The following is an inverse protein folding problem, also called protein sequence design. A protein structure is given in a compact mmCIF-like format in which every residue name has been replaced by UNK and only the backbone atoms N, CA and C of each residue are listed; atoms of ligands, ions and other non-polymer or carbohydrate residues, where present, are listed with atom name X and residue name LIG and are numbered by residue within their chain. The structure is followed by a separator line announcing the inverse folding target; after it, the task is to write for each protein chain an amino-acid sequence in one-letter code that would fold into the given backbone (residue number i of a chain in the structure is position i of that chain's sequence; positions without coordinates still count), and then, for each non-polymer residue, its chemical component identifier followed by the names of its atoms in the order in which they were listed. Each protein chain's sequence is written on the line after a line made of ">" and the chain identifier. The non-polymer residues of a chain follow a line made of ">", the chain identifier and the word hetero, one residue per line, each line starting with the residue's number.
data_IF_509049190939
#
_entry.id   IF_509049190939
#
_cell.length_a   1.000
_cell.length_b   1.000
_cell.length_c   1.000
_cell.angle_alpha   90.00
_cell.angle_beta   90.00
_cell.angle_gamma   90.00
#
_symmetry.space_group_name_H-M   'P 1'
#
loop_
_entity.id
_entity.type
_entity.pdbx_description
1 polymer ?
#
# COMPACT_ATOMS: atom_id res chain seq x y z
N UNK A 1 -32.85 2.64 -55.39
CA UNK A 1 -31.84 3.43 -56.08
C UNK A 1 -32.02 4.90 -55.53
N UNK A 2 -31.26 5.46 -54.84
CA UNK A 2 -29.87 5.16 -54.17
C UNK A 2 -30.37 6.21 -52.77
N UNK A 3 -30.30 5.92 -51.71
CA UNK A 3 -28.89 5.92 -50.17
C UNK A 3 -28.88 7.47 -49.63
N UNK A 4 -28.63 7.50 -48.10
CA UNK A 4 -27.92 8.38 -47.76
C UNK A 4 -29.21 9.12 -46.63
N UNK A 5 -29.63 9.25 -45.27
CA UNK A 5 -28.44 8.57 -44.05
C UNK A 5 -29.54 8.60 -42.80
N UNK A 6 -29.00 7.77 -42.43
CA UNK A 6 -29.80 7.45 -40.85
C UNK A 6 -28.68 7.91 -39.83
N UNK A 7 -28.60 8.35 -39.19
CA UNK A 7 -27.70 8.93 -37.92
C UNK A 7 -28.73 8.31 -36.67
N UNK A 8 -27.77 7.46 -36.43
CA UNK A 8 -28.12 6.60 -34.83
C UNK A 8 -27.82 7.64 -33.93
N UNK A 9 -28.59 7.78 -32.82
CA UNK A 9 -27.93 8.59 -31.69
C UNK A 9 -28.38 7.52 -30.47
N UNK A 10 -27.03 6.56 -30.43
CA UNK A 10 -26.62 5.75 -29.36
C UNK A 10 -26.50 6.41 -27.95
N UNK A 11 -27.55 6.40 -27.58
CA UNK A 11 -27.77 7.21 -25.60
C UNK A 11 -26.73 6.01 -25.03
N UNK A 12 -25.66 6.65 -24.45
CA UNK A 12 -24.84 6.04 -23.68
C UNK A 12 -24.97 6.20 -22.16
N UNK A 13 -26.08 5.20 -21.89
CA UNK A 13 -26.48 5.19 -20.02
C UNK A 13 -25.46 5.08 -19.07
N UNK A 14 -24.57 5.99 -18.70
CA UNK A 14 -23.62 6.59 -17.89
C UNK A 14 -24.44 5.81 -16.38
N UNK A 15 -24.07 4.70 -15.71
CA UNK A 15 -24.65 4.81 -14.30
C UNK A 15 -24.17 5.64 -13.81
N UNK A 16 -25.05 6.49 -12.90
CA UNK A 16 -24.25 7.49 -11.88
C UNK A 16 -23.60 6.59 -10.64
N UNK A 17 -21.71 6.92 -10.51
CA UNK A 17 -21.01 6.85 -9.83
C UNK A 17 -21.55 7.89 -8.41
N UNK A 18 -21.53 6.89 -7.34
CA UNK A 18 -22.55 7.63 -6.24
C UNK A 18 -20.53 8.95 -5.82
N UNK A 19 -20.66 9.67 -6.09
CA UNK A 19 -19.37 10.85 -5.70
C UNK A 19 -19.76 10.74 -4.25
N UNK A 20 -20.98 10.61 -3.20
CA UNK A 20 -21.17 11.02 -2.18
C UNK A 20 -20.58 10.07 -1.27
N UNK A 21 -20.64 8.60 -1.57
CA UNK A 21 -19.89 7.74 -0.58
C UNK A 21 -18.56 8.03 -0.42
N UNK A 22 -17.77 8.69 -1.02
CA UNK A 22 -16.46 8.97 -1.26
C UNK A 22 -15.89 9.65 0.14
N UNK A 23 -16.86 11.00 -0.03
CA UNK A 23 -16.84 12.05 0.57
C UNK A 23 -17.14 11.60 2.06
N UNK A 24 -17.71 10.92 2.52
CA UNK A 24 -18.34 10.41 3.75
C UNK A 24 -17.19 9.73 4.65
N UNK A 25 -16.62 8.90 3.84
CA UNK A 25 -15.40 8.51 4.20
C UNK A 25 -14.02 8.95 4.66
N UNK A 26 -13.55 10.15 4.01
CA UNK A 26 -12.40 10.68 4.06
C UNK A 26 -13.09 11.59 5.49
N UNK A 27 -14.27 12.32 5.59
CA UNK A 27 -14.76 12.39 6.81
C UNK A 27 -14.18 11.59 8.09
N UNK A 28 -14.99 10.25 7.99
CA UNK A 28 -15.01 9.39 9.01
C UNK A 28 -13.30 8.88 9.46
N UNK A 29 -12.45 8.91 8.35
CA UNK A 29 -11.20 8.41 8.99
C UNK A 29 -10.61 9.48 9.61
N UNK A 30 -10.82 10.86 9.45
CA UNK A 30 -10.15 12.10 10.01
C UNK A 30 -10.98 12.14 11.06
N UNK A 31 -12.28 11.97 11.19
CA UNK A 31 -12.89 11.60 12.39
C UNK A 31 -12.21 10.62 13.98
N UNK A 32 -12.04 9.37 13.24
CA UNK A 32 -11.04 8.59 13.57
C UNK A 32 -9.76 8.61 14.05
N UNK A 33 -8.84 9.53 13.75
CA UNK A 33 -7.96 10.24 13.80
C UNK A 33 -8.09 11.19 15.13
N UNK A 34 -9.25 11.81 14.91
CA UNK A 34 -9.81 12.90 16.07
C UNK A 34 -10.91 11.94 17.57
N UNK A 35 -11.44 11.10 16.82
CA UNK A 35 -12.07 10.35 18.42
C UNK A 35 -11.35 9.93 19.68
N UNK A 36 -9.92 10.06 19.15
CA UNK A 36 -9.67 10.77 20.54
C UNK A 36 -9.35 9.61 21.90
N UNK A 37 -9.16 8.24 21.85
CA UNK A 37 -8.83 7.39 22.92
C UNK A 37 -7.88 5.94 22.45
N UNK A 38 -7.24 6.36 21.18
CA UNK A 38 -5.98 5.62 21.39
C UNK A 38 -4.55 7.17 21.75
N UNK A 39 -4.14 6.78 22.91
CA UNK A 39 -3.20 7.58 22.91
C UNK A 39 -1.98 7.00 22.73
N UNK A 40 -1.49 6.98 21.72
CA UNK A 40 -0.34 6.33 21.57
C UNK A 40 1.16 7.03 22.25
N UNK A 41 2.28 6.55 23.26
CA UNK A 41 2.93 7.17 23.88
C UNK A 41 3.58 7.87 22.56
N UNK A 42 3.71 9.68 22.82
CA UNK A 42 4.71 9.88 21.97
C UNK A 42 6.17 9.66 22.22
N UNK A 43 7.22 8.47 21.34
CA UNK A 43 8.00 8.06 21.62
C UNK A 43 9.26 8.86 20.79
N UNK A 44 10.57 9.14 22.04
CA UNK A 44 11.33 9.94 21.34
C UNK A 44 11.50 10.48 20.03
N UNK A 45 11.67 11.72 19.31
CA UNK A 45 11.93 11.87 17.97
C UNK A 45 13.99 12.12 18.03
N UNK A 46 14.33 11.43 17.72
CA UNK A 46 15.68 10.64 17.54
C UNK A 46 15.47 11.39 15.86
N UNK A 47 15.46 12.68 15.31
CA UNK A 47 15.06 12.75 14.45
C UNK A 47 17.19 13.06 13.86
N UNK A 48 17.40 11.96 13.81
CA UNK A 48 18.40 11.96 12.29
C UNK A 48 18.18 13.18 10.96
N UNK A 49 18.72 14.04 10.74
CA UNK A 49 18.96 14.76 9.70
C UNK A 49 18.50 13.85 8.29
N UNK A 50 17.74 14.07 7.51
CA UNK A 50 16.91 13.09 6.85
C UNK A 50 18.38 13.19 5.77
N UNK A 51 18.84 12.21 4.93
CA UNK A 51 19.76 11.48 3.90
C UNK A 51 19.79 12.88 2.96
N UNK A 52 20.77 13.60 2.65
CA UNK A 52 21.21 14.23 1.55
C UNK A 52 21.12 13.73 0.69
N UNK A 53 20.75 14.16 -0.61
CA UNK A 53 20.62 13.49 -2.28
C UNK A 53 21.27 14.49 -2.69
N UNK A 54 22.23 13.42 -3.32
CA UNK A 54 22.98 14.21 -4.57
C UNK A 54 22.30 13.70 -6.19
N UNK A 55 21.83 14.79 -6.45
CA UNK A 55 20.67 15.30 -7.66
C UNK A 55 21.64 14.60 -9.12
N UNK A 56 23.42 15.35 -8.98
CA UNK A 56 23.89 14.46 -10.17
C UNK A 56 24.02 13.37 -10.02
N UNK A 57 24.10 12.56 -8.73
CA UNK A 57 24.20 11.14 -8.72
C UNK A 57 22.64 10.24 -9.15
N UNK A 58 21.23 10.81 -8.84
CA UNK A 58 20.35 10.90 -9.34
C UNK A 58 20.29 11.13 -10.82
N UNK A 59 20.56 11.86 -11.86
CA UNK A 59 20.33 12.17 -13.10
C UNK A 59 20.95 11.13 -13.52
N UNK A 60 22.84 11.07 -13.13
CA UNK A 60 23.31 10.00 -13.85
C UNK A 60 22.46 8.45 -13.71
N UNK A 61 22.40 8.31 -12.82
CA UNK A 61 21.50 6.84 -12.86
C UNK A 61 20.16 6.86 -13.59
N UNK A 62 19.24 7.94 -13.73
CA UNK A 62 18.19 8.07 -14.31
C UNK A 62 19.12 8.18 -15.91
N UNK A 63 19.71 8.40 -16.61
CA UNK A 63 20.60 8.32 -17.91
C UNK A 63 20.43 7.32 -18.02
N UNK A 64 21.79 6.34 -17.07
CA UNK A 64 22.08 4.86 -17.37
C UNK A 64 20.86 4.26 -17.28
N UNK A 65 19.36 4.18 -17.11
CA UNK A 65 18.48 2.93 -17.00
C UNK A 65 17.89 3.25 -18.02
N UNK A 66 18.20 4.59 -19.03
CA UNK A 66 17.66 4.58 -20.08
C UNK A 66 18.69 4.16 -21.49
N UNK A 67 20.00 4.07 -21.26
CA UNK A 67 20.71 3.67 -21.98
C UNK A 67 20.75 2.64 -22.67
N UNK A 68 20.12 1.31 -21.98
CA UNK A 68 19.95 0.44 -22.98
C UNK A 68 19.17 -0.16 -23.88
N UNK A 69 18.16 0.83 -23.96
CA UNK A 69 16.97 0.26 -24.56
C UNK A 69 15.70 1.23 -25.40
N UNK A 70 15.75 1.45 -26.46
CA UNK A 70 14.56 2.13 -27.30
C UNK A 70 13.78 1.61 -27.51
N UNK A 71 12.38 2.06 -27.80
CA UNK A 71 11.84 3.18 -28.94
C UNK A 71 11.06 4.34 -27.87
N UNK A 72 11.51 5.40 -27.88
CA UNK A 72 11.06 6.42 -26.93
C UNK A 72 11.10 5.95 -25.42
N UNK A 73 12.69 7.08 -24.88
CA UNK A 73 12.47 6.28 -23.55
C UNK A 73 11.45 6.76 -22.58
N UNK A 74 11.32 6.29 -21.24
CA UNK A 74 10.38 6.42 -20.27
C UNK A 74 10.31 7.95 -19.92
N UNK A 75 11.45 8.41 -20.04
CA UNK A 75 12.01 9.95 -19.20
C UNK A 75 11.45 10.67 -20.58
N UNK A 76 11.14 10.81 -21.96
CA UNK A 76 10.74 11.15 -22.97
C UNK A 76 9.44 11.31 -23.36
N UNK A 77 8.68 9.54 -22.88
CA UNK A 77 7.33 10.19 -22.63
C UNK A 77 6.88 10.50 -21.18
N UNK A 78 7.76 10.59 -19.97
CA UNK A 78 7.10 11.48 -18.88
C UNK A 78 7.84 12.44 -18.53
N UNK A 79 7.27 13.84 -19.58
CA UNK A 79 7.37 15.02 -19.46
C UNK A 79 7.54 15.46 -18.12
N UNK A 80 6.44 14.87 -16.93
CA UNK A 80 6.51 15.66 -15.48
C UNK A 80 7.64 14.66 -14.81
N UNK A 81 8.35 13.82 -15.49
CA UNK A 81 9.29 12.85 -14.41
C UNK A 81 10.80 13.84 -14.99
N UNK A 82 10.94 14.32 -16.13
CA UNK A 82 11.88 14.92 -16.38
C UNK A 82 11.95 16.62 -15.56
N UNK A 83 10.74 17.27 -15.42
CA UNK A 83 10.75 17.95 -14.63
C UNK A 83 11.26 17.74 -13.73
N UNK A 84 10.63 16.96 -13.08
CA UNK A 84 11.23 16.30 -11.12
C UNK A 84 12.77 16.29 -11.19
N UNK A 85 13.53 15.22 -12.14
CA UNK A 85 14.82 15.56 -12.30
C UNK A 85 15.61 16.99 -12.88
N UNK A 86 15.04 17.91 -13.35
CA UNK A 86 15.65 19.14 -13.66
C UNK A 86 15.58 19.77 -11.80
N UNK A 87 14.66 19.54 -11.24
CA UNK A 87 14.54 20.44 -9.70
C UNK A 87 15.83 19.66 -8.82
N UNK A 88 16.13 20.63 -7.97
CA UNK A 88 17.17 20.34 -7.11
C UNK A 88 16.03 20.13 -5.61
N UNK A 89 16.56 19.36 -5.17
CA UNK A 89 15.88 18.50 -3.85
C UNK A 89 16.98 18.35 -2.91
N UNK A 90 16.96 18.66 -1.62
CA UNK A 90 17.12 18.55 -0.25
C UNK A 90 17.48 17.88 0.62
N UNK A 91 16.75 16.42 0.15
CA UNK A 91 16.77 14.86 0.49
C UNK A 91 16.06 13.82 -0.07
N UNK A 92 16.39 12.94 -0.15
CA UNK A 92 15.45 11.36 -0.37
C UNK A 92 14.10 11.78 -0.31
N UNK A 93 13.41 11.66 1.52
CA UNK A 93 12.21 11.95 1.59
C UNK A 93 11.52 13.29 0.64
N UNK A 94 12.10 14.42 0.13
CA UNK A 94 11.67 15.16 -0.57
C UNK A 94 11.19 15.25 -1.70
N UNK A 95 12.43 14.47 -2.07
CA UNK A 95 12.24 13.76 -3.46
C UNK A 95 11.35 12.86 -4.16
N UNK A 96 11.09 11.90 -3.25
CA UNK A 96 10.07 10.58 -3.33
C UNK A 96 8.80 11.30 -3.08
N UNK A 97 8.64 12.42 -2.26
CA UNK A 97 7.14 13.29 -1.51
C UNK A 97 6.99 14.04 -3.43
N UNK A 98 7.65 14.26 -3.82
CA UNK A 98 7.28 15.37 -5.05
C UNK A 98 7.12 14.27 -6.32
N UNK A 99 7.51 13.21 -6.23
CA UNK A 99 7.46 12.12 -7.09
C UNK A 99 5.96 11.67 -7.00
N UNK A 100 5.49 11.29 -5.87
CA UNK A 100 3.99 10.64 -5.45
C UNK A 100 3.18 11.73 -5.98
N UNK A 101 3.66 13.19 -6.36
CA UNK A 101 2.72 14.02 -6.34
C UNK A 101 2.71 14.42 -8.30
N UNK A 102 4.01 13.54 -8.83
CA UNK A 102 4.19 13.90 -10.03
C UNK A 102 2.71 13.34 -11.02
N UNK A 103 1.94 12.49 -10.63
CA UNK A 103 0.99 11.44 -11.36
C UNK A 103 1.63 11.10 -12.33
N UNK A 104 2.87 10.35 -12.13
CA UNK A 104 3.60 9.22 -13.22
C UNK A 104 3.08 7.56 -12.72
N UNK A 105 2.54 7.10 -13.52
CA UNK A 105 2.11 5.77 -12.60
C UNK A 105 3.24 4.91 -12.94
N UNK A 106 2.56 3.67 -11.95
CA UNK A 106 4.06 3.19 -11.65
C UNK A 106 5.49 3.14 -11.28
N UNK A 107 5.17 4.51 -10.91
CA UNK A 107 6.94 5.17 -10.20
C UNK A 107 7.72 4.41 -9.26
N UNK A 108 6.97 3.31 -8.63
CA UNK A 108 7.84 3.03 -7.74
C UNK A 108 9.19 1.81 -7.83
N UNK A 109 8.79 0.97 -8.95
CA UNK A 109 9.72 0.33 -9.45
C UNK A 109 10.79 1.41 -9.61
N UNK A 110 10.64 1.75 -10.58
CA UNK A 110 11.46 3.14 -11.36
C UNK A 110 12.40 3.49 -9.82
N UNK A 111 11.65 4.59 -9.22
CA UNK A 111 12.26 5.07 -7.93
C UNK A 111 13.15 4.02 -7.19
N UNK A 112 12.79 2.91 -6.70
CA UNK A 112 13.42 1.75 -5.87
C UNK A 112 14.85 1.78 -6.75
N UNK A 113 15.29 1.47 -8.10
CA UNK A 113 15.91 1.25 -8.77
C UNK A 113 17.10 2.20 -9.07
N UNK A 114 16.50 3.52 -9.18
CA UNK A 114 16.96 5.00 -8.93
C UNK A 114 17.84 5.28 -7.79
N UNK A 115 17.20 5.12 -6.40
CA UNK A 115 17.77 5.52 -5.68
C UNK A 115 18.90 4.24 -5.51
N UNK A 116 18.28 3.34 -5.73
CA UNK A 116 19.66 2.06 -5.52
C UNK A 116 20.53 2.67 -6.44
N UNK A 117 20.77 3.05 -7.38
CA UNK A 117 22.14 3.05 -8.06
C UNK A 117 22.82 4.29 -7.73
N UNK A 118 22.06 5.47 -7.59
CA UNK A 118 22.18 6.62 -7.47
C UNK A 118 23.16 6.46 -6.03
N UNK A 119 23.08 5.79 -5.03
CA UNK A 119 23.31 5.39 -3.47
C UNK A 119 24.14 4.13 -3.92
N UNK A 120 24.61 3.55 -4.72
CA UNK A 120 25.12 2.45 -4.96
C UNK A 120 25.20 1.17 -3.47
N UNK A 121 26.38 0.76 -3.13
CA UNK A 121 26.58 -0.10 -1.99
C UNK A 121 26.47 0.42 -0.70
N UNK A 122 26.36 1.53 -0.44
CA UNK A 122 26.22 2.77 0.68
C UNK A 122 25.40 2.38 1.97
N UNK A 123 24.42 1.09 1.33
CA UNK A 123 23.17 0.44 2.15
C UNK A 123 23.41 -0.05 3.79
N UNK A 124 22.57 -0.18 4.61
CA UNK A 124 22.80 0.26 6.11
C UNK A 124 21.51 -0.69 6.84
N UNK A 125 21.23 -1.66 7.53
CA UNK A 125 20.61 -1.83 8.05
C UNK A 125 20.20 -0.88 8.93
N UNK A 126 18.60 -0.56 9.62
CA UNK A 126 18.06 0.09 10.57
C UNK A 126 17.10 -0.75 11.40
N UNK A 127 17.33 -0.41 12.38
CA UNK A 127 16.34 -0.54 13.52
C UNK A 127 15.68 0.47 13.98
N UNK A 128 14.16 0.56 14.16
CA UNK A 128 13.14 1.31 14.84
C UNK A 128 12.24 0.95 15.81
N UNK A 129 13.03 1.07 17.12
CA UNK A 129 11.88 0.06 18.35
C UNK A 129 10.78 1.13 19.03
N UNK A 130 9.99 0.01 19.16
CA UNK A 130 8.42 0.16 19.04
C UNK A 130 7.64 0.68 18.36
N UNK A 131 6.43 1.48 18.67
CA UNK A 131 5.35 1.91 17.74
C UNK A 131 5.42 2.65 16.84
N UNK A 132 5.62 2.63 15.63
CA UNK A 132 5.85 3.55 14.49
C UNK A 132 4.28 3.91 13.60
N UNK A 133 3.97 5.57 13.82
CA UNK A 133 3.63 6.60 12.99
C UNK A 133 4.42 7.28 11.83
N UNK A 134 4.20 6.74 10.65
CA UNK A 134 4.70 7.64 9.95
C UNK A 134 4.00 8.94 9.27
N UNK A 135 3.89 9.86 9.51
CA UNK A 135 3.15 11.16 8.84
C UNK A 135 3.87 12.20 8.02
N UNK A 136 5.33 11.76 7.77
CA UNK A 136 6.43 12.60 6.90
C UNK A 136 7.25 11.39 6.24
N UNK A 137 7.87 11.97 4.97
CA UNK A 137 7.87 11.04 3.46
C UNK A 137 8.88 10.11 3.77
N UNK A 138 9.00 8.73 4.08
CA UNK A 138 10.06 8.35 4.72
C UNK A 138 11.16 7.55 3.43
N UNK A 139 12.35 7.58 4.02
CA UNK A 139 13.42 7.31 2.90
C UNK A 139 14.51 6.20 4.15
N UNK A 140 14.62 5.16 3.64
CA UNK A 140 16.00 4.36 3.55
C UNK A 140 16.44 3.25 2.89
N UNK A 141 18.07 3.46 3.04
CA UNK A 141 18.72 2.75 2.09
C UNK A 141 19.28 1.29 2.48
N UNK A 142 19.04 0.55 2.22
CA UNK A 142 19.50 -0.97 2.81
C UNK A 142 18.02 -1.31 3.83
N UNK A 143 17.87 -2.40 4.59
CA UNK A 143 16.93 -3.09 5.19
C UNK A 143 16.32 -2.07 6.40
N UNK A 144 15.39 -2.30 6.96
CA UNK A 144 14.73 -2.10 7.81
C UNK A 144 13.78 -2.77 8.62
N UNK A 145 14.25 -2.73 10.27
CA UNK A 145 13.75 -3.74 11.19
C UNK A 145 12.71 -2.68 11.79
N UNK A 146 11.57 -2.86 12.17
CA UNK A 146 10.67 -2.22 13.20
C UNK A 146 10.20 -3.08 13.81
N UNK A 147 10.83 -3.19 15.44
CA UNK A 147 10.59 -3.44 16.75
C UNK A 147 9.13 -3.12 17.28
N UNK A 148 7.88 -3.27 16.80
CA UNK A 148 6.76 -2.72 17.43
C UNK A 148 5.92 -2.55 15.84
N UNK A 149 4.65 -1.88 15.75
CA UNK A 149 3.61 -1.94 14.71
C UNK A 149 3.93 -0.56 13.77
N UNK A 150 3.97 -0.87 12.60
CA UNK A 150 4.07 0.34 11.75
C UNK A 150 2.91 0.83 10.61
N UNK A 151 2.59 2.06 11.20
CA UNK A 151 1.80 2.45 10.40
C UNK A 151 1.97 3.69 9.47
N UNK A 152 2.10 3.39 8.24
CA UNK A 152 2.10 4.06 7.12
C UNK A 152 1.64 4.84 6.70
N UNK A 153 1.34 6.88 7.03
CA UNK A 153 0.25 7.89 6.47
C UNK A 153 1.11 8.57 5.19
N UNK A 154 1.99 8.31 4.42
CA UNK A 154 2.99 8.95 3.99
C UNK A 154 3.64 7.83 2.94
N UNK A 155 4.50 8.57 1.77
CA UNK A 155 5.52 8.04 1.09
C UNK A 155 6.22 7.64 1.81
N UNK A 156 6.63 6.01 1.65
CA UNK A 156 7.77 5.34 2.34
C UNK A 156 8.14 4.41 1.48
N UNK A 157 9.39 4.66 2.02
CA UNK A 157 10.84 3.75 0.98
C UNK A 157 11.69 2.63 1.62
N UNK A 158 12.12 2.26 1.18
CA UNK A 158 12.65 1.23 1.63
C UNK A 158 13.49 0.42 0.67
N UNK A 159 14.96 0.76 1.13
CA UNK A 159 15.67 -0.03 -0.83
C UNK A 159 15.84 -1.51 -0.70
N UNK A 160 15.97 -2.07 0.56
CA UNK A 160 16.04 -3.21 1.36
C UNK A 160 14.90 -4.00 1.42
N UNK A 161 14.87 -5.19 2.32
CA UNK A 161 13.95 -5.37 3.38
C UNK A 161 13.26 -5.31 4.24
N UNK A 162 12.15 -5.10 4.49
CA UNK A 162 11.18 -4.93 5.52
C UNK A 162 10.80 -5.58 6.66
N UNK A 163 10.79 -5.48 7.77
CA UNK A 163 10.96 -6.55 8.74
C UNK A 163 9.49 -5.79 10.19
N UNK A 164 8.66 -6.33 10.22
CA UNK A 164 7.80 -5.35 11.40
C UNK A 164 7.55 -6.73 11.97
N UNK A 165 8.00 -6.54 13.30
CA UNK A 165 7.52 -7.21 14.30
C UNK A 165 6.16 -7.10 14.97
N UNK A 166 5.78 -7.02 14.28
CA UNK A 166 4.05 -6.47 14.43
C UNK A 166 2.92 -6.67 13.17
N UNK A 167 1.96 -5.58 13.42
CA UNK A 167 0.98 -5.49 12.08
C UNK A 167 1.74 -3.87 11.35
N UNK A 168 1.83 -3.84 10.61
CA UNK A 168 2.25 -3.08 9.38
C UNK A 168 0.78 -2.95 8.25
N UNK A 169 0.43 -1.42 8.31
CA UNK A 169 -0.75 -0.51 7.98
C UNK A 169 0.00 0.44 7.28
N UNK A 170 -1.09 0.86 5.85
CA UNK A 170 -0.71 1.86 5.82
C UNK A 170 -1.97 2.60 5.11
N UNK A 171 -2.09 3.80 4.53
CA UNK A 171 -3.88 4.41 4.33
C UNK A 171 -3.77 5.45 3.40
N UNK A 172 -4.35 4.69 2.19
CA UNK A 172 -4.70 5.58 0.96
C UNK A 172 -5.13 6.63 0.99
N UNK A 173 -5.58 7.72 0.13
CA UNK A 173 -4.30 7.65 -1.08
C UNK A 173 -2.84 8.55 -0.68
N UNK A 174 -2.78 8.65 0.46
CA UNK A 174 -1.57 9.34 0.93
C UNK A 174 -0.47 8.53 0.63
N UNK A 175 -0.54 7.50 1.71
CA UNK A 175 0.40 6.92 1.66
C UNK A 175 0.78 5.99 0.70
N UNK A 176 2.47 5.76 -0.21
CA UNK A 176 3.06 4.74 -0.94
C UNK A 176 3.99 4.10 -0.58
N UNK A 177 3.79 2.59 -0.57
CA UNK A 177 5.07 1.82 -0.01
C UNK A 177 5.57 1.24 -1.02
N UNK A 178 7.02 1.61 -0.97
CA UNK A 178 7.78 1.01 -2.25
C UNK A 178 9.01 -0.02 -1.18
N UNK A 179 8.60 -1.27 -1.23
CA UNK A 179 10.01 -2.07 -0.56
C UNK A 179 10.75 -3.00 -1.55
N UNK A 180 12.28 -2.53 -1.38
CA UNK A 180 12.53 -2.96 -2.34
C UNK A 180 12.99 -4.56 -2.54
N UNK A 181 13.15 -5.51 -1.28
CA UNK A 181 13.18 -7.03 -0.78
C UNK A 181 12.24 -7.22 -0.19
N UNK A 182 11.89 -8.36 0.21
CA UNK A 182 10.79 -8.76 1.31
C UNK A 182 10.26 -8.30 2.20
N UNK A 183 9.51 -8.28 2.36
CA UNK A 183 8.60 -7.37 3.41
C UNK A 183 7.63 -8.92 4.84
N UNK A 184 8.04 -9.01 5.54
CA UNK A 184 8.04 -9.68 6.96
C UNK A 184 7.19 -9.01 7.86
N UNK A 185 6.17 -9.44 8.31
CA UNK A 185 5.20 -9.04 8.97
C UNK A 185 4.12 -9.58 9.84
N UNK A 186 3.52 -9.80 11.55
CA UNK A 186 2.20 -10.58 11.78
C UNK A 186 1.12 -10.57 10.28
N UNK A 187 1.07 -9.32 10.24
CA UNK A 187 -0.08 -8.60 9.16
C UNK A 187 -0.05 -7.74 8.51
N UNK A 188 -0.04 -7.28 7.01
CA UNK A 188 -0.11 -6.72 6.17
C UNK A 188 -1.79 -5.93 5.71
N UNK A 189 -2.02 -4.62 6.21
CA UNK A 189 -3.34 -4.24 5.46
C UNK A 189 -2.57 -2.81 5.02
N UNK A 190 -3.43 -3.07 3.79
CA UNK A 190 -3.17 -1.99 2.97
C UNK A 190 -4.57 -1.62 2.16
N UNK A 191 -4.34 -0.46 2.19
CA UNK A 191 -5.67 0.58 1.32
C UNK A 191 -5.07 1.83 0.82
N UNK A 192 -3.48 1.98 0.51
CA UNK A 192 -2.90 2.50 0.01
C UNK A 192 -2.18 1.54 -1.52
N UNK A 193 -1.22 2.20 -2.69
CA UNK A 193 -0.30 2.11 -3.51
C UNK A 193 0.76 0.61 -2.59
N UNK A 194 0.79 -0.02 -2.45
CA UNK A 194 2.10 -1.13 -2.14
C UNK A 194 2.64 -1.77 -3.03
N UNK A 195 3.88 -1.35 -3.32
CA UNK A 195 5.05 -2.43 -4.07
C UNK A 195 6.02 -3.16 -3.40
N UNK A 196 6.20 -4.23 -3.35
CA UNK A 196 7.37 -5.29 -2.80
C UNK A 196 8.15 -5.98 -4.09
N UNK A 197 9.07 -5.44 -4.32
CA UNK A 197 10.05 -5.98 -5.17
C UNK A 197 10.60 -7.14 -4.99
N UNK A 198 10.04 -8.09 -4.19
CA UNK A 198 10.23 -9.61 -3.19
C UNK A 198 8.92 -10.37 -3.20
N UNK A 199 9.07 -10.85 -2.09
CA UNK A 199 8.20 -12.04 -1.42
C UNK A 199 7.02 -10.92 0.08
N UNK A 200 6.23 -11.44 0.12
CA UNK A 200 5.22 -10.63 1.21
C UNK A 200 4.91 -11.81 2.15
N UNK A 201 5.54 -12.05 3.73
CA UNK A 201 5.49 -13.36 4.59
C UNK A 201 4.24 -12.37 5.60
N UNK A 202 3.17 -13.23 5.39
CA UNK A 202 2.31 -12.48 7.28
C UNK A 202 1.48 -13.62 7.28
N UNK A 203 0.57 -13.36 8.93
CA UNK A 203 -0.52 -14.16 8.74
C UNK A 203 -1.70 -13.71 7.90
N UNK A 204 -1.84 -12.87 7.93
CA UNK A 204 -3.12 -12.06 7.54
C UNK A 204 -2.85 -11.30 6.34
N UNK A 205 -3.26 -10.92 5.08
CA UNK A 205 -3.03 -9.86 4.51
C UNK A 205 -4.64 -9.49 4.01
N UNK A 206 -4.77 -8.27 4.31
CA UNK A 206 -6.22 -7.68 3.90
C UNK A 206 -5.50 -6.26 3.11
N UNK A 207 -6.42 -6.40 2.23
CA UNK A 207 -5.86 -5.51 1.03
C UNK A 207 -7.51 -4.70 0.47
N UNK A 208 -7.50 -3.29 1.21
CA UNK A 208 -9.10 -2.50 1.39
C UNK A 208 -9.39 -1.68 0.14
N UNK A 209 -9.82 -1.49 -0.44
CA UNK A 209 -10.57 -0.35 -1.58
C UNK A 209 -9.70 -0.83 -2.78
N UNK A 210 -10.66 0.19 -3.92
CA UNK A 210 -10.35 0.03 -5.15
C UNK A 210 -9.73 0.75 -6.42
N UNK A 211 -8.94 1.53 -5.23
CA UNK A 211 -8.49 2.77 -6.30
C UNK A 211 -6.86 2.03 -6.35
N UNK A 212 -6.11 1.26 -5.90
CA UNK A 212 -4.76 0.86 -5.44
C UNK A 212 -4.66 -0.14 -5.71
N UNK A 213 -3.05 -0.82 -5.91
CA UNK A 213 -2.91 -2.24 -5.85
C UNK A 213 -1.40 -2.44 -4.65
N UNK A 214 -2.01 -3.83 -4.67
CA UNK A 214 -0.69 -4.22 -4.25
C UNK A 214 -0.21 -5.22 -4.97
N UNK A 215 1.46 -5.11 -5.16
CA UNK A 215 1.69 -6.29 -6.03
C UNK A 215 3.29 -6.69 -5.08
N UNK A 216 3.61 -7.96 -5.54
CA UNK A 216 4.84 -8.43 -4.78
C UNK A 216 5.07 -9.38 -6.08
N UNK A 217 6.13 -10.18 -5.56
CA UNK A 217 6.67 -11.47 -6.13
C UNK A 217 5.31 -13.05 -6.29
N UNK A 218 5.66 -13.12 -4.59
CA UNK A 218 4.26 -14.10 -4.03
C UNK A 218 4.45 -13.32 -2.93
N UNK A 219 2.92 -13.51 -2.24
CA UNK A 219 2.35 -13.65 -1.25
C UNK A 219 1.98 -15.06 -0.46
N UNK A 220 2.78 -15.23 0.74
CA UNK A 220 2.50 -15.74 1.71
C UNK A 220 1.90 -15.82 2.93
N UNK A 221 0.95 -16.66 3.24
CA UNK A 221 -0.21 -16.20 4.01
C UNK A 221 -1.12 -17.28 5.03
N UNK A 222 -1.61 -16.94 5.44
CA UNK A 222 -2.78 -18.12 6.63
C UNK A 222 -4.26 -17.57 5.56
N UNK A 223 -4.36 -16.08 5.71
CA UNK A 223 -5.52 -15.65 4.98
C UNK A 223 -5.37 -14.55 4.46
N UNK A 224 -5.77 -14.71 2.95
CA UNK A 224 -5.30 -13.37 2.20
C UNK A 224 -7.23 -12.91 1.88
N UNK A 225 -7.60 -11.41 1.97
CA UNK A 225 -8.24 -10.84 1.49
C UNK A 225 -8.04 -9.54 0.65
N UNK A 226 -8.72 -10.32 -0.93
CA UNK A 226 -9.15 -8.78 -1.69
C UNK A 226 -9.92 -8.03 -1.39
N UNK A 227 -10.50 -7.31 -0.51
CA UNK A 227 -11.91 -6.54 -0.46
C UNK A 227 -11.23 -5.11 -1.61
N UNK A 228 -12.25 -5.64 -2.56
CA UNK A 228 -11.97 -4.61 -3.78
C UNK A 228 -10.24 -4.25 -4.36
N UNK A 229 -9.95 -4.74 -3.31
CA UNK A 229 -8.36 -4.29 -3.53
C UNK A 229 -7.26 -5.01 -4.78
N UNK A 230 -6.84 -4.40 -5.55
CA UNK A 230 -6.65 -5.60 -7.10
C UNK A 230 -5.20 -5.92 -6.69
N UNK A 231 -4.73 -6.77 -5.96
CA UNK A 231 -3.52 -7.92 -6.28
C UNK A 231 -2.42 -8.08 -7.22
N UNK A 232 -1.40 -7.87 -7.63
CA UNK A 232 -0.65 -8.54 -8.19
C UNK A 232 0.58 -9.26 -8.01
N UNK A 233 0.03 -10.61 -7.82
CA UNK A 233 1.12 -11.73 -6.67
C UNK A 233 0.74 -13.31 -7.45
N UNK A 234 1.37 -13.96 -7.03
CA UNK A 234 1.53 -15.08 -6.68
C UNK A 234 0.92 -15.38 -4.95
N UNK A 235 -0.44 -16.13 -4.87
CA UNK A 235 -1.16 -15.95 -3.63
C UNK A 235 -0.97 -17.69 -3.56
N UNK A 236 -0.38 -17.39 -2.28
CA UNK A 236 -0.04 -18.88 -1.39
C UNK A 236 -0.53 -18.72 0.02
N UNK A 237 -1.97 -19.24 -0.30
CA UNK A 237 -2.31 -19.10 1.42
C UNK A 237 -3.25 -20.51 1.62
N UNK A 238 -3.70 -20.07 3.01
CA UNK A 238 -4.55 -21.42 3.05
C UNK A 238 -6.06 -21.27 2.91
N UNK A 239 -6.37 -19.55 3.19
CA UNK A 239 -7.99 -19.37 2.58
C UNK A 239 -7.39 -17.84 2.02
N UNK A 240 -7.72 -17.74 0.38
CA UNK A 240 -7.67 -16.63 0.09
C UNK A 240 -8.91 -16.37 -1.26
N UNK A 241 -9.77 -15.05 -0.52
CA UNK A 241 -10.59 -14.62 -1.29
C UNK A 241 -9.99 -13.53 -2.51
N UNK A 242 -10.07 -13.30 -3.70
CA UNK A 242 -9.70 -13.10 -4.42
C UNK A 242 -11.10 -11.72 -4.55
N UNK A 243 -10.50 -10.89 -5.56
CA UNK A 243 -11.66 -9.77 -5.76
C UNK A 243 -13.23 -10.26 -6.33
N UNK A 244 -12.68 -11.12 -7.06
CA UNK A 244 -14.30 -11.78 -7.82
C UNK A 244 -14.88 -12.64 -6.42
N UNK A 245 -14.13 -13.45 -5.56
CA UNK A 245 -14.72 -14.64 -4.73
C UNK A 245 -14.81 -13.61 -3.42
N UNK A 246 -14.52 -12.29 -2.77
CA UNK A 246 -14.73 -11.46 -2.01
C UNK A 246 -16.02 -10.91 -2.10
N UNK A 247 -16.31 -10.40 -3.18
CA UNK A 247 -17.42 -9.14 -3.20
C UNK A 247 -17.88 -8.54 -1.92
N UNK A 248 -16.73 -7.67 -1.45
CA UNK A 248 -17.17 -6.88 -0.28
C UNK A 248 -17.40 -7.52 0.90
N UNK A 249 -17.51 -8.83 1.03
CA UNK A 249 -18.36 -9.95 1.97
C UNK A 249 -19.04 -10.50 1.15
N UNK A 250 -19.80 -10.18 0.14
CA UNK A 250 -20.92 -10.42 -0.40
C UNK A 250 -20.92 -11.97 -0.90
N UNK A 251 -19.74 -12.55 -1.28
CA UNK A 251 -19.62 -13.56 -2.07
C UNK A 251 -20.35 -14.73 -1.55
N UNK A 252 -20.78 -15.63 -1.99
CA UNK A 252 -21.42 -17.26 -1.58
C UNK A 252 -20.57 -17.71 -0.66
N UNK A 253 -20.87 -17.83 0.49
CA UNK A 253 -19.89 -19.10 1.52
C UNK A 253 -19.19 -18.14 2.14
N UNK A 254 -18.73 -16.72 1.77
CA UNK A 254 -17.66 -16.25 1.92
C UNK A 254 -17.98 -16.16 3.56
N UNK A 255 -18.81 -15.79 4.24
CA UNK A 255 -19.07 -15.12 5.78
C UNK A 255 -18.74 -16.70 6.65
N UNK A 256 -19.64 -18.33 5.94
CA UNK A 256 -19.25 -19.06 6.55
C UNK A 256 -17.61 -19.08 7.20
N UNK A 257 -17.11 -19.19 5.70
CA UNK A 257 -15.81 -19.73 5.59
C UNK A 257 -14.66 -19.15 6.42
N UNK A 258 -15.05 -17.87 6.20
CA UNK A 258 -14.44 -17.12 7.53
C UNK A 258 -14.56 -17.09 8.84
N UNK A 259 -15.76 -17.82 9.28
CA UNK A 259 -16.47 -17.97 10.30
C UNK A 259 -15.38 -19.01 10.98
N UNK A 260 -15.23 -20.19 9.98
CA UNK A 260 -14.62 -21.35 10.42
C UNK A 260 -13.36 -20.99 10.77
N UNK A 261 -12.82 -20.17 10.29
CA UNK A 261 -11.15 -19.68 10.61
C UNK A 261 -10.93 -18.77 11.61
N UNK A 262 -11.92 -17.77 11.73
CA UNK A 262 -11.46 -16.53 12.20
C UNK A 262 -12.60 -16.81 13.70
N UNK A 263 -11.96 -15.86 14.80
CA UNK A 263 -12.61 -15.85 16.13
C UNK A 263 -14.13 -15.28 15.91
N UNK A 264 -14.93 -15.06 16.87
CA UNK A 264 -16.19 -14.74 17.00
C UNK A 264 -16.25 -13.34 16.68
N UNK A 265 -15.58 -12.64 18.08
CA UNK A 265 -15.20 -10.89 17.70
C UNK A 265 -14.73 -10.46 17.00
N UNK A 266 -14.45 -10.84 15.55
CA UNK A 266 -13.88 -9.95 14.34
C UNK A 266 -15.16 -9.97 13.65
N UNK A 267 -16.68 -10.36 14.03
CA UNK A 267 -17.69 -10.53 13.30
C UNK A 267 -18.77 -9.33 14.54
N UNK A 268 -19.74 -8.07 13.29
CA UNK A 268 -20.55 -7.99 13.87
C UNK A 268 -21.73 -7.77 13.25
N UNK A 269 -22.98 -7.05 13.74
CA UNK A 269 -24.13 -7.27 13.05
C UNK A 269 -24.05 -5.73 12.54
N UNK A 270 -24.05 -5.34 11.18
CA UNK A 270 -24.81 -4.19 11.29
C UNK A 270 -26.17 -3.46 11.35
N UNK A 271 -26.53 -2.14 11.73
CA UNK A 271 -27.76 -2.20 12.51
C UNK A 271 -29.45 -2.00 11.33
N UNK A 272 -28.83 -2.32 10.15
CA UNK A 272 -29.55 -2.76 8.75
C UNK A 272 -29.65 -3.85 7.94
N UNK A 273 -28.60 -4.71 8.53
CA UNK A 273 -28.31 -6.43 8.36
C UNK A 273 -29.01 -7.15 9.18
N UNK A 274 -30.10 -8.58 8.92
CA UNK A 274 -29.87 -9.72 9.16
C UNK A 274 -28.92 -10.84 9.86
N UNK A 275 -27.79 -10.27 9.12
CA UNK A 275 -26.64 -11.39 8.33
C UNK A 275 -25.31 -10.52 9.29
N UNK A 276 -24.39 -11.53 10.02
CA UNK A 276 -23.17 -10.73 10.88
C UNK A 276 -22.43 -11.05 10.02
N UNK A 277 -21.57 -9.98 9.77
CA UNK A 277 -20.71 -9.76 8.53
C UNK A 277 -18.89 -10.02 9.46
N UNK A 278 -17.82 -10.08 8.57
CA UNK A 278 -16.57 -9.77 9.06
C UNK A 278 -17.22 -8.31 8.65
N UNK A 279 -16.40 -7.62 10.15
CA UNK A 279 -15.84 -6.41 10.52
C UNK A 279 -14.23 -6.14 10.28
N UNK A 280 -13.78 -5.51 9.34
CA UNK A 280 -12.62 -5.75 9.08
C UNK A 280 -11.91 -4.52 9.95
N UNK A 281 -12.88 -3.71 10.75
CA UNK A 281 -12.11 -2.72 11.56
C UNK A 281 -12.27 -3.53 12.77
N UNK A 282 -13.01 -4.42 13.55
CA UNK A 282 -13.10 -5.15 14.23
C UNK A 282 -11.51 -6.66 14.24
N UNK A 283 -10.96 -6.69 13.03
CA UNK A 283 -10.34 -8.17 12.72
C UNK A 283 -9.26 -7.23 12.35
N UNK A 284 -9.06 -5.92 12.10
CA UNK A 284 -7.43 -4.75 12.03
C UNK A 284 -7.39 -4.37 13.55
N UNK A 285 -8.21 -4.15 14.28
CA UNK A 285 -8.02 -3.71 15.90
C UNK A 285 -7.31 -5.21 16.73
N UNK A 286 -8.01 -5.98 16.38
CA UNK A 286 -7.24 -7.25 16.71
C UNK A 286 -5.99 -7.81 16.78
N UNK A 287 -5.61 -7.49 15.16
CA UNK A 287 -3.78 -7.60 14.66
C UNK A 287 -3.83 -6.50 15.28
N UNK A 288 -3.98 -5.26 15.02
CA UNK A 288 -2.85 -4.17 15.42
C UNK A 288 -2.62 -4.71 17.40
N UNK A 289 -3.81 -5.17 17.72
CA UNK A 289 -3.22 -5.14 19.17
C UNK A 289 -2.46 -6.49 19.88
N UNK A 290 -1.80 -6.90 18.49
CA UNK A 290 -1.20 -8.61 18.64
C UNK A 290 -1.90 -9.67 19.24
N UNK A 291 -3.77 -9.50 18.66
CA UNK A 291 -4.41 -10.45 19.05
C UNK A 291 -4.24 -11.82 17.87
N UNK A 292 -4.25 -13.14 18.95
CA UNK A 292 -4.20 -14.00 17.37
C UNK A 292 -6.39 -13.72 16.91
N UNK A 293 -6.43 -13.76 15.56
CA UNK A 293 -7.56 -13.59 15.00
C UNK A 293 -7.84 -15.51 14.70
N UNK A 294 -7.44 -16.19 14.41
CA UNK A 294 -7.59 -17.27 13.93
C UNK A 294 -7.52 -18.14 15.02
N UNK A 295 -8.91 -19.10 14.94
CA UNK A 295 -9.25 -19.84 15.55
C UNK A 295 -8.28 -21.33 16.12
N UNK A 296 -8.08 -21.60 17.14
CA UNK A 296 -6.72 -23.13 17.44
C UNK A 296 -7.23 -23.78 16.74
N UNK A 297 -6.01 -24.37 16.13
CA UNK A 297 -6.30 -26.19 15.09
C UNK A 297 -6.31 -26.72 16.71
N UNK A 298 -7.81 -27.96 16.43
CA UNK A 298 -8.14 -28.70 17.54
C UNK A 298 -7.07 -29.99 17.19
#
# INVERSE_FOLDING_TARGET
>A
MADAEEAQHVEQGGLPVDVKAAGVHQERIQLLAESGDMILPQHSKEQRRPLHIDMDAIRRAAKELHGDSSPKSFLEQNFTLQKLLEHTHDSYPDFIAALKHSGVPDYAPWMLELCRRALGDTCSTRTMVGEQELREPFFHHGDLIVQGRLQVLCPFVVTGSLTVDGCMADAGPVSNVAVGGNVNAHAVHTDGEMYVNGDIEAEVIYGYYNDHTLRASTICARLVIEDDHYTEADVEADVHFDLDTYQQGYGEGVQEQLREVLVDEVFTQDDGDDEIRLDHQALYSQLWEGKSVFRPVD
#
